data_IF_605402435115
#
_entry.id   IF_605402435115
#
_cell.length_a   1.000
_cell.length_b   1.000
_cell.length_c   1.000
_cell.angle_alpha   90.00
_cell.angle_beta   90.00
_cell.angle_gamma   90.00
#
_symmetry.space_group_name_H-M   'P 1'
#
loop_
_entity.id
_entity.type
_entity.pdbx_description
1 polymer ?
#
# COMPACT_ATOMS: atom_id res chain seq x y z
N UNK A 1 20.01 15.37 -2.58
CA UNK A 1 19.71 15.63 -1.18
C UNK A 1 19.93 14.52 -0.39
N UNK A 2 20.52 14.49 0.97
CA UNK A 2 20.84 13.55 1.76
C UNK A 2 19.46 12.77 1.82
N UNK A 3 19.86 11.63 2.17
CA UNK A 3 18.16 10.45 2.69
C UNK A 3 18.25 11.29 4.15
N UNK A 4 19.17 11.44 5.21
CA UNK A 4 18.67 12.33 6.42
C UNK A 4 17.86 13.21 6.28
N UNK A 5 17.86 14.57 5.48
CA UNK A 5 17.27 15.54 5.33
C UNK A 5 16.06 15.19 5.01
N UNK A 6 15.78 13.74 4.11
CA UNK A 6 14.39 14.09 3.81
C UNK A 6 13.71 12.99 4.92
N UNK A 7 14.16 12.05 5.35
CA UNK A 7 13.80 11.64 6.85
C UNK A 7 13.19 12.49 7.23
N UNK A 8 13.93 13.51 7.71
CA UNK A 8 13.70 14.89 8.99
C UNK A 8 12.41 15.47 8.74
N UNK A 9 12.78 15.95 7.09
CA UNK A 9 11.42 16.37 6.09
C UNK A 9 9.89 15.51 6.18
N UNK A 10 10.47 14.06 5.76
CA UNK A 10 9.23 13.07 6.29
C UNK A 10 8.56 13.27 7.60
N UNK A 11 9.13 13.14 8.63
CA UNK A 11 8.83 12.80 10.36
C UNK A 11 8.44 14.41 10.35
N UNK A 12 9.11 15.23 10.36
CA UNK A 12 8.20 17.01 10.47
C UNK A 12 6.97 16.95 10.04
N UNK A 13 6.64 16.86 9.07
CA UNK A 13 5.26 16.19 8.27
C UNK A 13 3.99 15.30 8.74
N UNK A 14 4.66 14.56 9.40
CA UNK A 14 3.81 13.24 9.91
C UNK A 14 3.24 12.66 8.55
N UNK A 15 4.01 12.44 7.80
CA UNK A 15 3.72 11.73 6.44
C UNK A 15 4.39 10.20 7.00
N UNK A 16 3.12 9.28 6.34
CA UNK A 16 3.59 8.02 6.22
C UNK A 16 4.43 7.82 5.28
N UNK A 17 5.26 6.81 5.18
CA UNK A 17 5.88 5.95 3.89
C UNK A 17 6.56 4.74 4.37
N UNK A 18 6.20 3.93 2.73
CA UNK A 18 6.86 2.81 2.64
C UNK A 18 8.30 2.37 2.27
N UNK A 19 8.55 1.11 2.84
CA UNK A 19 9.80 0.61 1.70
C UNK A 19 9.45 0.20 0.92
N UNK A 20 10.54 0.05 -0.20
CA UNK A 20 10.63 -0.81 -1.24
C UNK A 20 12.02 -1.20 -1.61
N UNK A 21 12.70 -2.08 -1.05
CA UNK A 21 14.16 -1.79 -1.41
C UNK A 21 14.90 -0.79 -1.08
N UNK A 22 15.25 -0.16 -1.94
CA UNK A 22 16.42 0.63 -2.44
C UNK A 22 15.15 1.85 -2.46
N UNK A 23 14.02 1.88 -2.51
CA UNK A 23 13.18 3.01 -2.46
C UNK A 23 12.25 3.35 -1.48
N UNK A 24 11.68 4.94 -1.09
CA UNK A 24 11.19 4.92 -0.67
C UNK A 24 9.48 5.63 -1.02
N UNK A 25 8.77 5.31 -0.48
CA UNK A 25 7.19 5.55 -1.13
C UNK A 25 6.10 6.31 -0.21
N UNK A 26 5.88 7.33 -0.52
CA UNK A 26 5.28 8.47 -0.03
C UNK A 26 3.81 9.18 -0.76
N UNK A 27 2.77 9.71 0.19
CA UNK A 27 1.21 10.59 -0.17
C UNK A 27 2.07 12.04 -0.71
N UNK A 28 1.90 12.69 -1.52
CA UNK A 28 2.10 14.30 -1.24
C UNK A 28 1.10 14.51 -0.56
N UNK A 29 1.12 15.99 -0.48
CA UNK A 29 0.04 16.97 -0.62
C UNK A 29 -1.35 16.70 -1.02
N UNK A 30 -1.18 16.35 -2.66
CA UNK A 30 -2.32 16.04 -3.73
C UNK A 30 -2.52 14.98 -3.96
N UNK A 31 -2.17 13.71 -2.98
CA UNK A 31 -2.48 12.93 -2.90
C UNK A 31 -1.79 11.62 -4.08
N UNK A 32 -0.39 12.27 -4.46
CA UNK A 32 0.13 11.51 -5.63
C UNK A 32 1.33 10.57 -4.90
N UNK A 33 1.11 9.40 -5.22
CA UNK A 33 2.37 8.42 -4.99
C UNK A 33 3.67 9.09 -5.73
N UNK A 34 4.71 9.62 -4.51
CA UNK A 34 5.94 9.70 -4.94
C UNK A 34 6.36 8.69 -4.65
N UNK A 35 7.50 8.57 -5.49
CA UNK A 35 8.86 7.35 -5.52
C UNK A 35 9.76 7.85 -4.90
N UNK A 36 10.68 7.95 -4.36
CA UNK A 36 12.30 8.34 -4.37
C UNK A 36 13.30 7.28 -4.58
N UNK A 37 13.92 7.12 -5.21
CA UNK A 37 15.19 6.02 -5.23
C UNK A 37 16.30 6.61 -4.92
N UNK A 38 17.16 5.78 -3.73
CA UNK A 38 18.27 6.09 -3.05
C UNK A 38 19.53 5.64 -4.34
N UNK A 39 20.90 6.48 -3.57
CA UNK A 39 21.98 5.86 -4.38
C UNK A 39 22.44 4.57 -3.61
N UNK A 40 22.89 3.66 -4.80
CA UNK A 40 23.43 2.39 -4.31
C UNK A 40 23.88 2.01 -2.93
N UNK A 41 24.85 3.09 -2.14
CA UNK A 41 24.99 3.52 -0.27
C UNK A 41 23.93 3.90 0.09
N UNK A 42 22.56 4.41 0.02
CA UNK A 42 21.50 4.54 0.57
C UNK A 42 21.93 6.27 1.39
N UNK A 43 22.86 7.20 1.23
CA UNK A 43 23.17 8.14 1.36
C UNK A 43 22.24 9.68 0.93
N UNK A 44 22.01 8.82 -0.32
CA UNK A 44 21.31 10.26 -1.21
C UNK A 44 20.39 10.18 -1.91
N UNK A 45 19.69 10.80 -2.97
CA UNK A 45 18.37 10.62 -3.37
C UNK A 45 18.88 11.10 -4.68
N UNK A 46 18.76 10.13 -5.14
CA UNK A 46 19.30 9.29 -6.74
C UNK A 46 18.33 10.17 -7.92
N UNK A 47 16.83 9.63 -7.26
CA UNK A 47 16.10 9.96 -8.13
C UNK A 47 14.58 10.32 -7.16
N UNK A 48 13.42 11.13 -8.06
CA UNK A 48 12.34 11.49 -7.82
C UNK A 48 11.73 11.07 -8.83
N UNK A 49 10.33 10.38 -8.08
CA UNK A 49 8.96 10.52 -9.46
C UNK A 49 8.01 10.42 -8.78
N UNK A 50 6.75 11.00 -9.58
CA UNK A 50 5.44 10.82 -8.80
C UNK A 50 3.94 11.16 -10.04
N UNK A 51 3.39 10.26 -9.07
CA UNK A 51 2.62 9.91 -10.25
C UNK A 51 0.85 9.67 -9.54
N UNK A 52 -0.07 9.74 -10.51
CA UNK A 52 -1.51 9.84 -9.98
C UNK A 52 -1.36 8.14 -9.37
N UNK A 53 -2.30 7.75 -8.48
CA UNK A 53 -2.45 7.12 -7.61
C UNK A 53 -3.51 6.68 -7.05
N UNK A 54 -4.74 6.83 -7.86
CA UNK A 54 -5.89 6.45 -7.19
C UNK A 54 -5.93 5.49 -8.40
N UNK A 55 -5.78 4.22 -7.68
CA UNK A 55 -6.01 2.72 -7.96
C UNK A 55 -7.04 2.36 -8.33
N UNK A 56 -7.55 1.68 -9.33
CA UNK A 56 -9.29 1.21 -9.25
C UNK A 56 -9.48 0.54 -8.05
N UNK A 57 -10.85 -0.21 -7.57
CA UNK A 57 -11.06 -1.17 -7.01
C UNK A 57 -10.56 -2.67 -7.95
N UNK A 58 -10.70 -2.39 -9.34
CA UNK A 58 -10.07 -3.31 -9.95
C UNK A 58 -8.50 -3.43 -10.05
N UNK A 59 -7.88 -2.58 -9.97
CA UNK A 59 -6.62 -2.85 -9.60
C UNK A 59 -6.20 -3.70 -8.00
N UNK A 60 -6.77 -3.19 -7.26
CA UNK A 60 -6.84 -3.65 -6.08
C UNK A 60 -7.20 -4.92 -5.99
N UNK A 61 -8.22 -5.27 -6.77
CA UNK A 61 -8.88 -6.93 -6.47
C UNK A 61 -8.14 -7.65 -7.57
N UNK A 62 -6.60 -7.13 -8.39
CA UNK A 62 -5.98 -8.02 -8.52
C UNK A 62 -4.72 -8.25 -7.45
N UNK A 63 -4.59 -7.89 -6.32
CA UNK A 63 -3.65 -8.34 -5.58
C UNK A 63 -3.98 -9.37 -4.93
N UNK A 64 -3.43 -10.20 -4.66
CA UNK A 64 -3.56 -11.89 -4.31
C UNK A 64 -2.47 -11.85 -3.44
N UNK A 65 -2.62 -13.11 -2.35
CA UNK A 65 -1.61 -13.78 -1.26
C UNK A 65 -0.43 -14.49 -2.45
N UNK A 66 1.03 -13.87 -1.53
CA UNK A 66 2.20 -14.61 -1.95
C UNK A 66 2.80 -12.93 -2.95
N UNK A 67 1.84 -12.14 -3.47
CA UNK A 67 2.66 -11.16 -4.10
C UNK A 67 3.02 -9.96 -3.10
N UNK A 68 4.49 -10.17 -3.65
CA UNK A 68 5.50 -9.04 -3.25
C UNK A 68 5.72 -7.91 -3.07
N UNK A 69 5.71 -7.08 -1.69
CA UNK A 69 5.45 -5.87 -1.74
C UNK A 69 6.27 -4.77 -2.67
N UNK A 70 6.93 -4.76 -3.67
CA UNK A 70 7.59 -4.16 -4.81
C UNK A 70 6.18 -4.12 -5.99
N UNK A 71 6.05 -5.81 -6.20
CA UNK A 71 4.69 -5.79 -7.43
C UNK A 71 3.44 -4.61 -6.91
N UNK A 72 3.61 -4.78 -5.42
CA UNK A 72 1.81 -4.34 -4.75
C UNK A 72 2.06 -2.83 -4.99
N UNK A 73 3.24 -1.92 -5.11
CA UNK A 73 3.10 -0.31 -4.82
C UNK A 73 3.82 -0.47 -6.48
N UNK A 74 4.15 -1.13 -7.50
CA UNK A 74 4.14 -1.09 -8.81
C UNK A 74 2.30 -0.91 -9.55
N UNK A 75 1.78 -1.41 -8.65
CA UNK A 75 0.33 -1.70 -9.39
C UNK A 75 -0.25 -0.27 -8.70
N UNK A 76 0.14 -0.23 -7.21
CA UNK A 76 -1.06 0.65 -6.33
C UNK A 76 -0.58 1.97 -6.48
N UNK A 77 0.56 2.00 -6.16
CA UNK A 77 1.88 3.18 -5.84
C UNK A 77 1.93 3.01 -4.46
N UNK A 78 2.09 4.26 -3.85
CA UNK A 78 2.35 4.52 -2.26
C UNK A 78 0.81 4.37 -1.29
N UNK A 79 1.53 3.57 -0.09
CA UNK A 79 -0.43 3.36 0.38
C UNK A 79 -0.29 4.91 1.10
N UNK A 80 -1.79 5.07 1.68
CA UNK A 80 -2.08 6.34 2.34
C UNK A 80 -1.72 6.44 3.59
N UNK A 81 -1.78 5.14 4.05
CA UNK A 81 -1.40 4.77 5.55
C UNK A 81 -1.24 3.20 6.23
N UNK A 82 -0.61 3.19 7.47
CA UNK A 82 -0.57 2.05 8.02
C UNK A 82 -1.62 1.79 9.10
N UNK A 83 -2.14 0.17 9.19
CA UNK A 83 -2.67 0.27 10.65
C UNK A 83 -1.80 -0.58 11.43
N UNK A 84 -2.47 0.57 12.88
CA UNK A 84 -1.43 0.59 14.21
C UNK A 84 -1.69 -1.14 15.14
N UNK A 85 -2.83 -1.84 14.53
CA UNK A 85 -2.93 -2.65 15.25
C UNK A 85 -2.38 -3.85 15.86
N UNK A 86 -1.14 -4.28 15.65
CA UNK A 86 -0.46 -6.36 16.24
C UNK A 86 -0.35 -6.43 14.58
N UNK A 87 -1.17 -6.09 13.51
CA UNK A 87 -0.68 -6.80 11.73
C UNK A 87 -0.15 -5.62 11.39
N UNK A 88 1.04 -6.41 10.81
CA UNK A 88 1.45 -5.90 9.97
C UNK A 88 1.13 -5.34 8.63
N UNK A 89 0.20 -4.16 8.33
CA UNK A 89 -0.70 -4.32 7.12
C UNK A 89 -0.36 -2.17 7.01
N UNK A 90 -0.75 -2.39 5.62
CA UNK A 90 -0.85 -0.82 5.43
C UNK A 90 -2.27 -0.55 4.30
N UNK A 91 -2.42 0.65 4.34
CA UNK A 91 -3.99 1.15 4.09
C UNK A 91 -3.77 1.45 2.43
N UNK A 92 -4.87 1.37 1.84
CA UNK A 92 -4.84 2.09 0.28
C UNK A 92 -6.22 2.24 -0.24
N UNK A 93 -6.62 3.58 -0.72
CA UNK A 93 -7.33 4.02 -1.06
C UNK A 93 -7.80 4.21 -2.71
N UNK A 94 -8.83 3.37 -2.96
CA UNK A 94 -9.25 3.47 -4.01
C UNK A 94 -9.71 4.61 -5.07
N UNK A 95 -9.62 5.23 -6.19
CA UNK A 95 -10.47 5.82 -7.00
C UNK A 95 -11.85 6.04 -6.50
N UNK A 96 -13.00 4.97 -6.03
CA UNK A 96 -14.21 5.48 -5.69
C UNK A 96 -14.17 5.67 -4.05
N UNK A 97 -13.21 5.85 -3.22
CA UNK A 97 -13.58 6.07 -2.26
C UNK A 97 -13.43 5.00 -1.20
N UNK A 98 -13.25 3.33 -1.52
CA UNK A 98 -13.29 2.45 -0.54
C UNK A 98 -11.61 2.31 -0.19
N UNK A 99 -11.41 1.26 0.96
CA UNK A 99 -10.39 1.65 1.50
C UNK A 99 -9.64 0.08 1.81
N UNK A 100 -8.76 0.07 1.62
CA UNK A 100 -8.59 -1.52 1.37
C UNK A 100 -6.76 -1.80 2.21
N UNK A 101 -7.25 -2.87 3.14
CA UNK A 101 -6.08 -2.99 3.77
C UNK A 101 -5.19 -4.16 3.19
N UNK A 102 -4.29 -3.86 3.06
CA UNK A 102 -3.38 -5.25 2.73
C UNK A 102 -2.22 -5.50 4.04
N UNK A 103 -3.07 -6.68 4.45
CA UNK A 103 -2.16 -7.28 5.49
C UNK A 103 -0.82 -8.10 4.80
N UNK A 104 0.35 -8.22 5.26
CA UNK A 104 1.52 -8.69 4.81
C UNK A 104 2.16 -9.90 5.47
N UNK A 105 2.60 -10.95 4.81
CA UNK A 105 3.46 -12.02 6.12
C UNK A 105 4.85 -11.63 6.13
N UNK A 106 5.67 -11.53 6.80
CA UNK A 106 6.58 -11.58 6.74
C UNK A 106 8.00 -12.29 7.36
N UNK A 107 8.86 -13.11 6.32
CA UNK A 107 9.68 -14.16 6.77
C UNK A 107 11.47 -12.82 7.08
N UNK A 108 11.56 -13.47 8.37
CA UNK A 108 12.99 -13.13 8.44
C UNK A 108 13.95 -14.57 8.31
N UNK A 109 13.76 -15.22 7.88
CA UNK A 109 15.01 -16.69 7.01
C UNK A 109 15.35 -15.85 5.41
N UNK A 110 16.45 -16.17 6.02
CA UNK A 110 16.96 -15.76 4.05
C UNK A 110 16.61 -16.60 2.99
N UNK A 111 16.27 -15.52 2.18
CA UNK A 111 16.33 -14.40 2.15
C UNK A 111 14.78 -13.81 2.40
N UNK A 112 15.09 -12.79 3.27
CA UNK A 112 14.05 -11.64 3.27
C UNK A 112 13.21 -11.77 2.78
N UNK A 113 11.51 -11.48 3.35
CA UNK A 113 10.31 -11.40 2.40
C UNK A 113 9.36 -10.52 2.88
N UNK A 114 8.84 -10.28 2.42
CA UNK A 114 7.48 -9.16 2.61
C UNK A 114 6.54 -9.78 1.65
N UNK A 115 5.30 -10.63 1.36
CA UNK A 115 4.69 -10.68 1.19
C UNK A 115 3.17 -10.75 1.61
N UNK A 116 2.09 -10.38 0.37
CA UNK A 116 0.63 -10.12 0.64
C UNK A 116 0.28 -11.59 1.44
N UNK A 117 -0.58 -11.63 2.40
CA UNK A 117 -0.80 -12.79 3.28
C UNK A 117 -2.53 -12.47 2.91
N UNK A 118 -3.35 -11.20 2.98
CA UNK A 118 -4.57 -10.73 2.55
C UNK A 118 -4.77 -9.86 2.28
N UNK A 119 -6.24 -9.40 1.70
CA UNK A 119 -6.38 -8.15 1.33
C UNK A 119 -7.84 -7.93 1.54
N UNK A 120 -7.90 -6.87 2.55
CA UNK A 120 -9.11 -6.61 3.12
C UNK A 120 -9.99 -5.28 2.99
N UNK A 121 -10.93 -5.44 2.13
CA UNK A 121 -11.76 -3.76 2.02
C UNK A 121 -11.80 -3.63 3.53
N UNK A 122 -12.00 -2.72 4.29
CA UNK A 122 -12.10 -1.70 5.65
C UNK A 122 -13.15 -0.94 5.08
N UNK A 123 -14.53 -1.24 5.58
CA UNK A 123 -15.33 -0.54 5.96
C UNK A 123 -15.15 0.44 6.78
N UNK A 124 -14.49 1.70 7.15
CA UNK A 124 -13.95 2.16 7.57
C UNK A 124 -14.90 2.99 8.14
N UNK A 125 -15.53 3.01 9.31
CA UNK A 125 -16.84 3.40 10.24
C UNK A 125 -17.05 5.23 10.00
N UNK A 126 -17.62 5.84 9.41
CA UNK A 126 -17.56 7.20 8.86
C UNK A 126 -18.21 7.55 7.17
N UNK A 127 -17.67 7.04 6.53
CA UNK A 127 -17.88 6.77 5.65
C UNK A 127 -18.79 5.65 4.53
N UNK A 128 -20.46 6.26 5.31
CA UNK A 128 -21.06 4.70 4.88
C UNK A 128 -21.62 5.45 3.40
N UNK A 129 -21.44 5.25 2.46
CA UNK A 129 -22.18 4.71 1.46
C UNK A 129 -22.40 3.14 1.26
N UNK A 130 -22.84 2.56 1.68
CA UNK A 130 -23.76 1.61 2.28
C UNK A 130 -23.67 0.46 1.12
N UNK A 131 -22.57 -0.64 0.69
CA UNK A 131 -22.86 -1.92 -0.41
C UNK A 131 -22.17 -3.09 0.21
N UNK A 132 -22.68 -3.65 1.26
CA UNK A 132 -23.00 -4.62 1.81
C UNK A 132 -23.20 -5.84 0.76
N UNK A 133 -22.01 -6.13 0.03
CA UNK A 133 -21.94 -7.40 -1.14
C UNK A 133 -22.07 -8.47 -0.36
N UNK A 134 -23.57 -9.00 -0.36
CA UNK A 134 -23.71 -9.81 -0.05
C UNK A 134 -23.82 -10.89 -0.85
N UNK A 135 -22.95 -11.81 -1.25
CA UNK A 135 -22.57 -12.91 -2.43
C UNK A 135 -23.54 -14.05 -1.95
N UNK A 136 -24.74 -13.31 -2.93
CA UNK A 136 -25.91 -14.83 -2.37
C UNK A 136 -25.05 -15.95 -3.34
N UNK A 137 -25.53 -17.11 -2.48
CA UNK A 137 -26.11 -18.57 -2.34
C UNK A 137 -25.42 -18.87 -3.67
N UNK A 138 -25.00 -20.39 -3.98
CA UNK A 138 -24.91 -20.76 -5.03
C UNK A 138 -25.75 -21.89 -4.88
N UNK A 139 -27.24 -22.27 -5.87
CA UNK A 139 -28.50 -22.84 -5.83
C UNK A 139 -27.22 -24.12 -6.53
N UNK A 140 -27.25 -25.55 -5.59
CA UNK A 140 -27.26 -26.87 -6.73
C UNK A 140 -28.12 -27.09 -6.54
N UNK A 141 -29.35 -26.95 -8.07
CA UNK A 141 -30.08 -27.58 -8.51
C UNK A 141 -30.11 -28.92 -8.55
N UNK A 142 -30.82 -29.90 -8.03
CA UNK A 142 -30.78 -31.42 -8.54
C UNK A 142 -31.44 -31.68 -9.53
N UNK A 143 -30.92 -32.80 -9.87
CA UNK A 143 -31.39 -33.61 -10.86
C UNK A 143 -31.81 -35.21 -10.49
#
# INVERSE_FOLDING_TARGET
MSSDKLYCMLGTYGVYYGHDGDRLLFRDKKNRSVTVEFSEDMKTVAAVSSAAADPTDTDIGKITGGMTASEVYAALGAPVGRDTSGVYSELFASSSGNYYRICWSKSWEEPYSVTVQSVQCSDIPGHNTGRIMNRKSASFAKT
#
